data_IF_032176318331
#
_entry.id   IF_032176318331
#
_cell.length_a   1.000
_cell.length_b   1.000
_cell.length_c   1.000
_cell.angle_alpha   90.00
_cell.angle_beta   90.00
_cell.angle_gamma   90.00
#
_symmetry.space_group_name_H-M   'P 1'
#
loop_
_entity.id
_entity.type
_entity.pdbx_description
1 polymer ?
#
# COMPACT_ATOMS: atom_id res chain seq x y z
N UNK A 1 0.26 -15.03 51.71
CA UNK A 1 -0.10 -16.22 51.52
C UNK A 1 -1.03 -15.89 50.22
N UNK A 2 -0.39 -16.17 49.01
CA UNK A 2 -1.19 -16.32 48.39
C UNK A 2 -1.28 -17.54 47.52
N UNK A 3 -2.44 -18.18 47.60
CA UNK A 3 -2.45 -20.09 46.70
C UNK A 3 -1.91 -19.85 45.50
N UNK A 4 -1.12 -20.33 45.31
CA UNK A 4 -0.83 -20.77 43.89
C UNK A 4 -1.56 -22.00 43.35
N UNK A 5 -2.96 -21.23 42.74
CA UNK A 5 -3.65 -22.55 42.41
C UNK A 5 -3.89 -22.98 41.13
N UNK A 6 -2.19 -24.22 41.41
CA UNK A 6 -1.99 -24.92 40.24
C UNK A 6 -2.96 -25.39 39.12
N UNK A 7 -2.85 -24.56 37.77
CA UNK A 7 -4.21 -25.18 36.95
C UNK A 7 -3.46 -26.20 35.87
N UNK A 8 -3.34 -27.25 36.29
CA UNK A 8 -2.75 -28.27 35.41
C UNK A 8 -3.80 -28.24 34.52
N UNK A 9 -3.58 -27.87 33.21
CA UNK A 9 -4.42 -28.08 32.19
C UNK A 9 -4.63 -29.41 31.93
N UNK A 10 -5.41 -30.18 31.95
CA UNK A 10 -5.77 -31.52 31.73
C UNK A 10 -5.62 -31.43 29.92
N UNK A 11 -4.81 -32.53 29.68
CA UNK A 11 -4.68 -32.95 28.11
C UNK A 11 -5.54 -32.97 27.76
N UNK A 12 -6.25 -31.98 26.72
CA UNK A 12 -7.28 -32.48 25.88
C UNK A 12 -7.46 -34.00 25.56
N UNK A 13 -6.51 -34.50 25.55
CA UNK A 13 -6.64 -36.27 25.14
C UNK A 13 -4.80 -36.64 23.98
N UNK A 14 -4.75 -37.57 23.94
CA UNK A 14 -3.05 -37.96 23.85
C UNK A 14 -3.87 -38.77 21.59
N UNK A 15 -3.11 -38.30 21.09
CA UNK A 15 -2.94 -39.43 20.04
C UNK A 15 -2.39 -40.48 20.00
N UNK A 16 -3.16 -41.71 19.40
CA UNK A 16 -4.56 -41.50 18.05
C UNK A 16 -5.95 -41.26 18.10
N UNK A 17 -6.18 -40.78 19.47
CA UNK A 17 -7.65 -40.89 20.02
C UNK A 17 -7.80 -39.76 19.90
N UNK A 18 -7.45 -38.53 20.43
CA UNK A 18 -7.63 -37.32 19.41
C UNK A 18 -6.57 -36.65 18.43
N UNK A 19 -7.69 -36.10 17.78
CA UNK A 19 -6.71 -35.75 16.14
C UNK A 19 -6.93 -33.83 16.00
N UNK A 20 -6.85 -33.60 16.68
CA UNK A 20 -6.95 -31.91 16.26
C UNK A 20 -6.83 -31.12 15.11
N UNK A 21 -6.55 -31.74 14.04
CA UNK A 21 -6.83 -31.33 12.40
C UNK A 21 -8.00 -32.02 12.09
N UNK A 22 -8.43 -33.22 12.32
CA UNK A 22 -9.73 -33.51 11.61
C UNK A 22 -10.82 -32.73 11.28
N UNK A 23 -11.21 -31.56 11.51
CA UNK A 23 -12.25 -30.48 10.79
C UNK A 23 -11.30 -29.76 9.74
N UNK A 24 -10.36 -30.21 9.26
CA UNK A 24 -9.42 -29.28 8.57
C UNK A 24 -9.32 -30.26 6.93
N UNK A 25 -9.48 -31.79 7.39
CA UNK A 25 -9.47 -32.96 6.39
C UNK A 25 -10.40 -32.84 5.03
N UNK A 26 -11.84 -32.03 5.41
CA UNK A 26 -12.54 -31.81 4.42
C UNK A 26 -13.41 -30.40 3.80
N UNK A 27 -13.24 -30.13 2.68
CA UNK A 27 -13.69 -28.88 2.45
C UNK A 27 -14.92 -27.93 3.10
N UNK A 28 -15.96 -28.59 3.33
CA UNK A 28 -17.39 -28.51 3.91
C UNK A 28 -16.90 -28.14 5.35
N UNK A 29 -16.27 -29.03 5.79
CA UNK A 29 -15.34 -28.84 7.53
C UNK A 29 -14.71 -27.19 7.52
N UNK A 30 -13.70 -27.76 6.98
CA UNK A 30 -13.10 -26.26 6.79
C UNK A 30 -13.73 -24.78 6.45
N UNK A 31 -14.95 -24.56 5.89
CA UNK A 31 -15.71 -24.06 5.41
C UNK A 31 -16.54 -23.36 6.61
N UNK A 32 -17.14 -24.64 7.57
CA UNK A 32 -17.65 -24.59 8.56
C UNK A 32 -17.12 -23.75 10.04
N UNK A 33 -15.84 -24.09 10.10
CA UNK A 33 -14.79 -24.10 11.22
C UNK A 33 -14.14 -22.80 11.06
N UNK A 34 -14.38 -21.49 9.55
CA UNK A 34 -13.49 -20.83 9.27
C UNK A 34 -13.79 -19.89 10.10
N UNK A 35 -13.03 -18.87 10.47
CA UNK A 35 -13.06 -17.63 11.03
C UNK A 35 -12.79 -16.56 10.45
N UNK A 36 -12.02 -16.55 9.27
CA UNK A 36 -12.01 -15.13 8.78
C UNK A 36 -12.12 -15.89 7.08
N UNK A 37 -12.89 -15.05 6.56
CA UNK A 37 -13.14 -15.04 5.11
C UNK A 37 -12.48 -13.37 4.25
N UNK A 38 -11.72 -13.79 3.32
CA UNK A 38 -11.37 -13.04 2.46
C UNK A 38 -12.08 -12.60 1.18
N UNK A 39 -12.53 -11.47 1.19
CA UNK A 39 -13.49 -10.79 0.05
C UNK A 39 -12.22 -9.44 -0.37
N UNK A 40 -13.11 -9.01 -1.37
CA UNK A 40 -12.81 -7.68 -1.88
C UNK A 40 -12.99 -6.65 -0.80
N UNK A 41 -13.11 -6.58 -0.51
CA UNK A 41 -13.27 -5.33 0.58
C UNK A 41 -12.02 -5.33 1.58
N UNK A 42 -11.30 -6.73 1.59
CA UNK A 42 -10.08 -6.95 2.49
C UNK A 42 -8.70 -6.45 1.45
N UNK A 43 -8.73 -5.93 0.47
CA UNK A 43 -7.85 -5.65 -0.63
C UNK A 43 -7.69 -3.91 -0.60
N UNK A 44 -6.13 -3.90 -0.90
CA UNK A 44 -5.77 -2.56 -2.07
C UNK A 44 -5.31 -2.73 -2.62
N UNK A 45 -5.49 -2.03 -4.23
CA UNK A 45 -4.82 -2.16 -4.89
C UNK A 45 -3.90 -1.09 -5.71
N UNK A 46 -2.70 -1.73 -5.01
CA UNK A 46 -1.63 -0.98 -5.81
C UNK A 46 -1.77 -0.38 -7.60
N UNK A 47 -1.35 0.38 -8.05
CA UNK A 47 -1.22 1.29 -9.29
C UNK A 47 0.25 2.01 -9.38
N UNK A 48 1.07 1.39 -9.73
CA UNK A 48 2.06 2.41 -10.20
C UNK A 48 2.14 3.20 -11.51
N UNK A 49 2.28 4.45 -11.26
CA UNK A 49 2.26 5.63 -11.85
C UNK A 49 3.59 6.20 -12.77
N UNK A 50 3.53 6.82 -13.69
CA UNK A 50 4.71 7.09 -14.49
C UNK A 50 4.11 8.84 -15.36
N UNK A 51 5.06 9.54 -15.66
CA UNK A 51 5.12 10.58 -16.52
C UNK A 51 5.10 10.05 -17.93
N UNK A 52 3.80 11.04 -18.79
CA UNK A 52 4.08 10.70 -20.39
C UNK A 52 2.67 10.43 -20.52
N UNK A 53 2.97 10.39 -21.83
CA UNK A 53 0.99 10.03 -22.36
C UNK A 53 0.86 8.24 -23.21
N UNK A 54 -0.42 8.10 -23.00
CA UNK A 54 -0.59 6.48 -23.43
C UNK A 54 0.55 5.61 -23.48
N UNK A 55 1.26 5.60 -22.11
CA UNK A 55 1.70 4.85 -21.59
C UNK A 55 0.80 3.09 -20.91
N UNK A 56 2.15 2.03 -20.99
CA UNK A 56 1.78 0.69 -20.25
C UNK A 56 2.59 0.52 -20.32
N UNK A 57 3.80 0.53 -19.39
CA UNK A 57 4.99 0.08 -19.58
C UNK A 57 5.18 -1.14 -18.40
N UNK A 58 5.38 -2.37 -18.92
CA UNK A 58 5.86 -3.59 -18.11
C UNK A 58 6.92 -3.66 -16.89
N UNK A 59 6.52 -3.85 -15.35
CA UNK A 59 7.40 -3.63 -14.82
C UNK A 59 8.50 -5.16 -14.49
N UNK A 60 9.32 -5.02 -15.12
CA UNK A 60 10.07 -6.33 -15.52
C UNK A 60 10.45 -7.68 -14.23
N UNK A 61 10.58 -6.95 -12.96
CA UNK A 61 10.82 -7.69 -11.80
C UNK A 61 9.49 -8.09 -11.37
N UNK A 62 8.14 -7.55 -11.73
CA UNK A 62 7.08 -7.72 -11.41
C UNK A 62 6.00 -8.69 -12.14
N UNK A 63 6.12 -9.76 -12.86
CA UNK A 63 5.44 -9.98 -14.15
C UNK A 63 3.91 -9.51 -13.97
N UNK A 64 3.39 -9.22 -14.60
CA UNK A 64 1.74 -9.06 -15.07
C UNK A 64 1.10 -7.28 -14.24
N UNK A 65 2.64 -6.70 -13.95
CA UNK A 65 2.33 -5.61 -13.31
C UNK A 65 2.97 -4.26 -14.36
N UNK A 66 2.48 -3.53 -14.15
CA UNK A 66 3.03 -2.45 -14.81
C UNK A 66 3.09 -0.89 -14.29
N UNK A 67 3.60 0.20 -15.04
CA UNK A 67 3.57 1.15 -15.10
C UNK A 67 2.59 1.93 -15.63
N UNK A 68 1.88 2.95 -15.57
CA UNK A 68 0.55 3.74 -16.72
C UNK A 68 0.70 5.21 -16.37
N UNK A 69 0.71 5.64 -17.51
CA UNK A 69 0.16 6.87 -17.55
C UNK A 69 -1.11 7.60 -16.72
N UNK A 70 -1.11 9.23 -17.08
CA UNK A 70 -2.10 9.37 -16.02
C UNK A 70 -3.54 9.27 -16.78
N UNK A 71 -3.38 9.55 -18.29
CA UNK A 71 -4.27 8.93 -19.11
C UNK A 71 -4.41 8.25 -19.28
N UNK A 72 -4.10 6.88 -18.70
CA UNK A 72 -4.95 5.29 -18.41
C UNK A 72 -5.02 5.21 -17.29
N UNK A 73 -5.40 6.01 -16.16
CA UNK A 73 -5.16 5.55 -14.98
C UNK A 73 -6.98 5.56 -14.26
N UNK A 74 -7.16 6.00 -15.10
CA UNK A 74 -9.11 6.35 -14.92
C UNK A 74 -10.02 4.69 -15.22
N UNK A 75 -8.90 4.05 -16.57
CA UNK A 75 -10.03 3.03 -16.58
C UNK A 75 -9.31 2.06 -15.83
N UNK A 76 -8.00 1.83 -14.43
CA UNK A 76 -7.94 1.05 -13.99
C UNK A 76 -9.02 1.25 -12.01
N UNK A 77 -9.34 2.86 -12.30
CA UNK A 77 -10.06 3.23 -11.44
C UNK A 77 -11.37 2.32 -11.71
N UNK A 78 -11.99 2.13 -12.83
CA UNK A 78 -13.38 1.93 -12.66
C UNK A 78 -13.43 0.22 -12.80
N UNK A 79 -12.05 -0.05 -13.26
CA UNK A 79 -11.69 -1.95 -12.77
C UNK A 79 -11.56 -2.05 -11.35
N UNK A 80 -11.58 -1.43 -10.99
CA UNK A 80 -11.20 -1.25 -9.15
C UNK A 80 -12.55 -1.69 -8.38
N UNK A 81 -13.33 -0.11 -9.27
CA UNK A 81 -14.66 -0.65 -8.46
C UNK A 81 -15.83 -1.10 -9.01
N UNK A 82 -15.09 -1.63 -10.21
CA UNK A 82 -16.39 -3.08 -10.85
C UNK A 82 -16.36 -4.08 -9.98
N UNK A 83 -14.71 -4.03 -9.99
CA UNK A 83 -14.42 -5.65 -8.90
C UNK A 83 -14.63 -5.67 -7.42
N UNK A 84 -15.53 -4.33 -7.05
CA UNK A 84 -15.85 -4.03 -5.76
C UNK A 84 -13.92 -3.91 -4.29
N UNK A 85 -13.54 -3.72 -4.59
CA UNK A 85 -11.93 -3.38 -4.58
C UNK A 85 -12.14 -1.88 -3.55
N UNK A 86 -12.31 -1.13 -2.61
CA UNK A 86 -12.59 -0.55 -1.72
C UNK A 86 -11.83 0.91 -2.04
N UNK A 87 -10.07 0.25 -2.43
CA UNK A 87 -9.12 1.31 -2.28
C UNK A 87 -7.97 0.99 -2.65
N UNK A 88 -7.34 2.06 -3.85
CA UNK A 88 -5.86 1.60 -4.60
C UNK A 88 -5.35 2.77 -3.85
N UNK A 89 -3.98 2.42 -4.04
CA UNK A 89 -2.65 2.38 -3.77
C UNK A 89 -1.68 3.17 -4.63
N UNK A 90 -1.00 4.65 -5.05
CA UNK A 90 -0.61 5.00 -5.64
C UNK A 90 0.90 5.10 -5.99
N UNK A 91 1.57 4.84 -6.55
CA UNK A 91 3.27 4.33 -6.14
C UNK A 91 3.80 5.12 -7.28
N UNK A 92 4.48 6.26 -7.14
CA UNK A 92 5.08 7.07 -8.44
C UNK A 92 6.58 6.61 -8.81
N UNK A 93 6.86 6.48 -10.35
CA UNK A 93 7.65 6.54 -10.80
C UNK A 93 7.90 7.81 -11.31
N UNK A 94 9.12 8.50 -10.63
CA UNK A 94 9.42 9.82 -10.42
C UNK A 94 11.05 9.80 -11.60
N UNK A 95 11.09 10.61 -12.92
CA UNK A 95 12.26 10.76 -13.88
C UNK A 95 13.34 11.18 -12.86
N UNK A 96 14.47 10.74 -13.11
CA UNK A 96 15.73 11.14 -12.24
C UNK A 96 16.01 12.45 -12.44
N UNK A 97 15.44 13.13 -13.21
CA UNK A 97 15.92 14.85 -13.46
C UNK A 97 14.75 15.65 -12.19
N UNK A 98 14.07 14.59 -12.02
CA UNK A 98 13.04 15.72 -10.88
C UNK A 98 13.37 14.97 -9.29
N UNK A 99 14.13 14.11 -9.15
CA UNK A 99 15.27 13.68 -7.91
C UNK A 99 16.40 15.09 -7.67
N UNK A 100 16.31 14.70 -6.34
CA UNK A 100 17.04 15.56 -5.93
C UNK A 100 17.64 15.09 -4.51
N UNK A 101 18.98 15.52 -3.71
CA UNK A 101 19.16 15.39 -2.46
C UNK A 101 17.73 15.63 -1.37
N UNK A 102 17.29 16.92 -1.72
CA UNK A 102 16.37 17.52 -0.38
C UNK A 102 14.51 16.61 -0.86
N UNK A 103 14.38 16.13 -1.84
CA UNK A 103 13.24 15.12 -2.20
C UNK A 103 12.44 16.27 -2.57
N UNK A 104 12.81 17.66 -2.97
CA UNK A 104 11.67 18.62 -3.11
C UNK A 104 10.41 18.77 -4.13
N UNK A 105 10.35 17.72 -5.12
CA UNK A 105 9.59 17.69 -6.17
C UNK A 105 8.39 16.54 -4.68
N UNK A 106 8.73 16.00 -3.73
CA UNK A 106 7.82 15.14 -2.73
C UNK A 106 6.84 16.48 -2.54
N UNK A 107 7.43 17.83 -1.97
CA UNK A 107 6.19 19.07 -2.06
C UNK A 107 6.29 19.77 -3.16
N UNK A 108 6.30 19.15 -4.25
CA UNK A 108 5.60 19.93 -5.56
C UNK A 108 3.67 19.87 -5.71
N UNK A 109 3.09 20.87 -5.77
CA UNK A 109 1.64 20.64 -5.84
C UNK A 109 0.99 20.27 -7.14
N UNK A 110 2.01 20.44 -7.79
CA UNK A 110 2.20 19.94 -9.66
C UNK A 110 2.70 18.24 -9.71
N UNK A 111 3.07 17.49 -8.61
CA UNK A 111 4.12 15.93 -8.93
C UNK A 111 3.29 15.81 -9.42
N UNK A 112 3.39 13.85 -10.07
CA UNK A 112 2.81 13.23 -10.26
C UNK A 112 1.88 12.56 -9.37
N UNK A 113 1.88 11.90 -8.22
CA UNK A 113 0.74 12.15 -7.22
C UNK A 113 0.17 12.85 -7.24
N UNK A 114 -0.07 13.81 -6.91
CA UNK A 114 -0.83 15.10 -6.49
C UNK A 114 -1.89 15.26 -7.83
N UNK A 115 -1.21 15.36 -9.16
CA UNK A 115 -2.21 15.13 -10.44
C UNK A 115 -2.86 13.84 -10.16
N UNK A 116 -2.36 12.96 -9.95
CA UNK A 116 -3.23 11.47 -10.18
C UNK A 116 -4.40 11.79 -9.26
N UNK A 117 -3.90 11.72 -7.69
CA UNK A 117 -5.11 12.30 -6.81
C UNK A 117 -6.47 13.17 -7.36
N UNK A 118 -5.99 14.45 -8.06
CA UNK A 118 -6.90 15.21 -8.52
C UNK A 118 -7.74 14.80 -9.35
N UNK A 119 -7.16 14.42 -10.80
CA UNK A 119 -8.04 13.30 -11.70
C UNK A 119 -8.75 12.69 -11.08
N UNK A 120 -8.43 11.28 -9.71
CA UNK A 120 -9.26 10.29 -9.78
C UNK A 120 -10.38 10.71 -8.98
N UNK A 121 -10.08 11.88 -7.83
CA UNK A 121 -10.79 12.70 -6.54
C UNK A 121 -12.30 13.24 -7.32
N UNK A 122 -11.73 13.97 -8.48
CA UNK A 122 -12.95 14.72 -9.72
C UNK A 122 -13.85 14.15 -10.06
N UNK A 123 -13.63 12.86 -10.39
CA UNK A 123 -14.11 11.74 -11.07
C UNK A 123 -14.93 10.39 -10.62
N UNK A 124 -14.28 10.20 -9.35
CA UNK A 124 -14.68 9.24 -8.88
C UNK A 124 -14.45 9.33 -6.98
N UNK A 125 -15.86 9.09 -7.03
CA UNK A 125 -16.24 9.93 -4.86
C UNK A 125 -16.23 8.22 -3.88
N UNK A 126 -16.52 7.09 -5.08
CA UNK A 126 -16.73 5.95 -4.15
C UNK A 126 -15.58 4.36 -3.68
N UNK A 127 -14.17 5.21 -4.08
CA UNK A 127 -13.40 4.61 -3.75
C UNK A 127 -12.07 5.31 -3.16
N UNK A 128 -11.38 4.45 -2.15
CA UNK A 128 -10.26 5.53 -1.31
C UNK A 128 -9.01 5.83 -2.09
N UNK A 129 -8.41 6.49 -1.77
CA UNK A 129 -7.14 6.57 -2.41
C UNK A 129 -6.01 6.70 -0.85
N UNK A 130 -5.10 6.17 -1.44
CA UNK A 130 -3.76 5.77 -0.35
C UNK A 130 -2.79 6.11 -0.70
N UNK A 131 -1.52 6.77 -0.53
CA UNK A 131 -0.52 7.79 -0.89
C UNK A 131 0.64 6.85 0.01
N UNK A 132 1.72 7.05 -0.42
CA UNK A 132 3.09 6.32 0.66
C UNK A 132 3.37 8.01 0.81
N UNK A 133 4.04 8.24 2.05
CA UNK A 133 4.42 9.37 2.54
C UNK A 133 5.72 9.15 3.10
N UNK A 134 6.87 8.78 1.78
CA UNK A 134 8.24 8.57 1.20
C UNK A 134 8.88 9.59 0.83
N UNK A 135 10.31 9.04 0.88
CA UNK A 135 11.00 10.11 -0.27
C UNK A 135 12.05 9.54 -0.99
N UNK A 136 11.82 8.13 -0.87
CA UNK A 136 13.09 7.38 -1.68
C UNK A 136 12.49 7.78 -3.50
N UNK A 137 11.32 7.38 -3.95
CA UNK A 137 11.00 8.02 -4.92
C UNK A 137 11.85 9.46 -5.58
N UNK A 138 11.89 9.79 -4.55
CA UNK A 138 12.35 11.54 -4.74
C UNK A 138 13.71 11.64 -4.40
N UNK A 139 14.52 11.09 -3.86
CA UNK A 139 15.60 11.72 -3.38
C UNK A 139 16.39 10.48 -4.67
N UNK A 140 17.17 11.10 -4.93
CA UNK A 140 18.96 10.77 -6.12
C UNK A 140 18.89 9.47 -5.49
N UNK A 141 20.06 9.21 -4.57
CA UNK A 141 20.68 8.42 -3.53
C UNK A 141 18.91 7.04 -3.33
N UNK A 142 18.53 7.07 -3.12
CA UNK A 142 16.89 5.79 -3.07
C UNK A 142 16.91 5.70 -1.26
N UNK A 143 17.38 6.18 -0.75
CA UNK A 143 16.59 6.38 0.89
C UNK A 143 15.66 7.08 0.95
N UNK A 144 15.12 6.83 1.67
CA UNK A 144 13.61 7.54 2.43
C UNK A 144 13.92 8.34 3.68
N UNK A 145 14.80 9.27 2.98
CA UNK A 145 15.25 10.14 4.42
C UNK A 145 16.16 11.16 3.74
N UNK A 146 16.34 12.67 4.04
CA UNK A 146 17.34 13.56 3.75
C UNK A 146 18.93 12.64 4.37
N UNK A 147 20.05 12.91 3.36
CA UNK A 147 20.89 12.36 3.94
C UNK A 147 21.66 14.01 4.34
N UNK A 148 22.63 13.67 5.78
CA UNK A 148 23.61 14.87 6.34
C UNK A 148 24.99 13.39 6.48
N UNK A 149 25.81 14.15 5.92
CA UNK A 149 27.09 13.45 6.50
C UNK A 149 27.02 11.98 5.93
N UNK A 150 26.11 11.89 4.94
CA UNK A 150 25.95 10.17 4.51
C UNK A 150 25.31 9.29 5.78
N UNK A 151 24.19 10.19 6.48
CA UNK A 151 23.84 8.88 7.60
C UNK A 151 22.48 10.16 7.37
N UNK A 152 21.55 9.39 7.54
CA UNK A 152 19.65 9.82 7.28
C UNK A 152 19.43 11.12 8.19
N UNK A 153 19.12 12.24 8.20
CA UNK A 153 18.98 13.32 9.00
C UNK A 153 17.31 13.10 9.62
N UNK A 154 16.93 12.65 11.33
CA UNK A 154 15.91 12.10 10.99
C UNK A 154 14.57 13.41 11.03
N UNK A 155 15.20 14.14 11.71
CA UNK A 155 14.81 15.76 12.31
C UNK A 155 14.34 16.27 10.89
N UNK A 156 15.23 16.88 10.08
CA UNK A 156 14.63 17.06 8.26
C UNK A 156 13.80 16.14 7.85
N UNK A 157 14.11 14.95 7.52
CA UNK A 157 13.12 13.83 7.12
C UNK A 157 11.84 13.95 7.72
N UNK A 158 11.50 14.27 8.83
CA UNK A 158 10.35 14.11 9.28
C UNK A 158 9.90 15.45 9.24
N UNK A 159 9.97 16.65 9.25
CA UNK A 159 9.63 17.61 8.50
C UNK A 159 8.73 17.96 7.34
N UNK A 160 9.72 17.07 6.65
CA UNK A 160 9.34 17.10 4.92
C UNK A 160 8.04 16.26 4.81
N UNK A 161 7.98 14.95 5.41
CA UNK A 161 7.53 13.90 5.28
C UNK A 161 6.01 14.34 6.13
N UNK A 162 6.18 15.48 7.44
CA UNK A 162 4.75 16.39 7.66
C UNK A 162 3.83 17.12 6.60
N UNK A 163 4.98 17.73 6.11
CA UNK A 163 4.56 18.43 4.81
C UNK A 163 4.09 17.52 3.68
N UNK A 164 4.31 16.73 3.82
CA UNK A 164 4.29 15.72 2.38
C UNK A 164 2.72 15.10 2.75
N UNK A 165 2.39 14.85 3.75
CA UNK A 165 1.37 13.86 4.08
C UNK A 165 0.05 14.93 4.33
N UNK A 166 0.18 15.77 4.74
CA UNK A 166 -0.37 17.26 4.64
C UNK A 166 -1.36 17.71 3.34
N UNK A 167 0.06 18.02 2.30
CA UNK A 167 -0.10 18.07 0.72
C UNK A 167 -1.20 16.60 -0.05
N UNK A 168 -0.66 15.75 0.36
CA UNK A 168 -1.20 14.46 0.08
C UNK A 168 -3.13 14.42 0.11
N UNK A 169 -3.14 14.93 1.59
CA UNK A 169 -4.42 14.85 2.22
C UNK A 169 -5.02 16.08 1.08
N UNK A 170 -4.68 17.35 1.21
CA UNK A 170 -5.19 18.26 0.55
C UNK A 170 -5.27 17.94 -0.74
N UNK A 171 -4.85 17.15 -1.52
CA UNK A 171 -5.06 16.63 -2.76
C UNK A 171 -6.25 15.38 -2.75
N UNK A 172 -6.59 15.08 -2.08
CA UNK A 172 -7.49 13.98 -1.88
C UNK A 172 -7.41 12.57 -1.32
N UNK A 173 -6.42 12.42 -0.88
CA UNK A 173 -6.01 11.23 -0.06
C UNK A 173 -6.38 10.95 0.77
#
# INVERSE_FOLDING_TARGET
MLNENNYQMKSIGSYPSTRLRRNRKKNWSRRLVQENELSSNDLIWPIFIREGKNIKEPIKTMPGVYRYSLDKIEKLVERAINKKIPMIALFPNIPTSKKNNKATEALNKNNLVCKALRLIKKNYNQIGLMCDVALDPYTIHGHDGVLKNNYVDNDETVKILVKQSILQAQMGC
#
